data_IF_445548579268
#
_entry.id   IF_445548579268
#
_cell.length_a   1.000
_cell.length_b   1.000
_cell.length_c   1.000
_cell.angle_alpha   90.00
_cell.angle_beta   90.00
_cell.angle_gamma   90.00
#
_symmetry.space_group_name_H-M   'P 1'
#
loop_
_entity.id
_entity.type
_entity.pdbx_description
1 polymer ?
#
# COMPACT_ATOMS: atom_id res chain seq x y z
N UNK A 1 -0.55 -19.17 12.59
CA UNK A 1 -0.10 -17.82 12.29
C UNK A 1 -0.23 -17.06 11.40
N UNK A 2 -0.54 -15.43 11.83
CA UNK A 2 -1.25 -14.63 10.97
C UNK A 2 -0.16 -14.21 9.55
N UNK A 3 -0.26 -13.59 8.51
CA UNK A 3 0.56 -12.88 7.77
C UNK A 3 0.22 -11.71 7.46
N UNK A 4 0.71 -10.12 7.76
CA UNK A 4 0.75 -9.16 7.22
C UNK A 4 1.25 -8.65 6.69
N UNK A 5 1.45 -7.34 5.66
CA UNK A 5 2.16 -6.93 4.69
C UNK A 5 1.28 -5.40 4.18
N UNK A 6 2.64 -4.82 4.83
CA UNK A 6 2.56 -3.22 4.51
C UNK A 6 2.94 -2.72 2.92
N UNK A 7 2.40 -1.77 2.38
CA UNK A 7 1.91 -1.65 1.00
C UNK A 7 3.53 -0.74 0.60
N UNK A 8 4.17 -0.66 -0.27
CA UNK A 8 5.10 0.20 -1.02
C UNK A 8 4.02 1.63 -1.53
N UNK A 9 4.20 2.49 -0.69
CA UNK A 9 3.37 4.16 -0.91
C UNK A 9 4.87 5.30 -0.95
N UNK A 10 5.89 4.90 -0.77
CA UNK A 10 7.13 5.99 -0.53
C UNK A 10 7.67 7.03 -1.57
N UNK A 11 6.55 6.70 -2.47
CA UNK A 11 6.74 7.48 -3.34
C UNK A 11 5.79 7.89 -4.02
N UNK A 12 5.60 9.28 -4.36
CA UNK A 12 4.60 10.18 -5.01
C UNK A 12 3.91 9.65 -6.28
N UNK A 13 5.19 8.77 -6.83
CA UNK A 13 5.24 8.37 -8.31
C UNK A 13 4.23 7.03 -8.82
N UNK A 14 3.58 6.96 -7.49
CA UNK A 14 2.95 5.66 -7.90
C UNK A 14 1.30 6.14 -7.98
N UNK A 15 1.17 5.67 -8.66
CA UNK A 15 -0.59 5.74 -8.93
C UNK A 15 -1.60 4.73 -7.72
N UNK A 16 -2.34 6.08 -7.19
CA UNK A 16 -2.91 5.01 -6.04
C UNK A 16 -4.12 4.04 -6.89
N UNK A 17 -4.50 3.58 -7.51
CA UNK A 17 -4.75 2.70 -8.02
C UNK A 17 -4.25 1.67 -8.12
N UNK A 18 -2.81 1.40 -7.98
CA UNK A 18 -1.62 0.25 -8.04
C UNK A 18 -1.79 -0.10 -6.56
N UNK A 19 -1.91 1.01 -5.47
CA UNK A 19 -2.09 0.60 -4.53
C UNK A 19 -3.13 -0.26 -3.89
N UNK A 20 -4.22 0.01 -4.49
CA UNK A 20 -5.66 -0.30 -4.33
C UNK A 20 -5.22 -2.32 -5.00
N UNK A 21 -4.70 -2.27 -6.25
CA UNK A 21 -4.40 -3.13 -6.38
C UNK A 21 -3.68 -4.38 -5.60
N UNK A 22 -2.81 -3.75 -4.86
CA UNK A 22 -1.67 -4.09 -4.77
C UNK A 22 -2.49 -4.95 -3.10
N UNK A 23 -3.02 -4.08 -2.58
CA UNK A 23 -4.50 -4.52 -1.43
C UNK A 23 -5.09 -5.46 -1.84
N UNK A 24 -6.37 -5.56 -2.91
CA UNK A 24 -6.90 -6.88 -3.65
C UNK A 24 -5.84 -8.12 -3.79
N UNK A 25 -4.57 -7.94 -4.05
CA UNK A 25 -3.59 -9.32 -4.31
C UNK A 25 -3.03 -9.69 -2.78
N UNK A 26 -2.93 -8.88 -1.93
CA UNK A 26 -2.56 -9.11 -0.70
C UNK A 26 -4.06 -10.04 -0.09
N UNK A 27 -5.09 -9.66 -0.19
CA UNK A 27 -5.93 -10.36 0.26
C UNK A 27 -6.37 -11.48 -0.38
N UNK A 28 -6.17 -12.18 -1.74
CA UNK A 28 -6.17 -13.26 -2.61
C UNK A 28 -5.03 -14.12 -2.31
N UNK A 29 -4.20 -13.97 -1.83
CA UNK A 29 -2.50 -14.36 -1.23
C UNK A 29 -3.25 -15.11 0.49
N UNK A 30 -4.10 -14.33 0.82
CA UNK A 30 -4.59 -14.96 2.36
C UNK A 30 -3.41 -14.19 3.18
N UNK A 31 -3.29 -12.90 3.08
CA UNK A 31 -2.51 -11.80 3.67
C UNK A 31 -3.98 -11.68 4.53
N UNK A 32 -4.06 -11.39 6.49
CA UNK A 32 -4.82 -11.18 7.27
C UNK A 32 -5.08 -9.83 7.13
N UNK A 33 -3.94 -8.84 6.98
CA UNK A 33 -4.36 -7.44 7.20
C UNK A 33 -3.18 -6.72 5.92
N UNK A 34 -3.25 -5.70 5.72
CA UNK A 34 -2.96 -4.63 4.85
C UNK A 34 -2.84 -3.79 5.57
N UNK A 35 -1.14 -2.70 5.91
CA UNK A 35 -1.05 -1.39 6.34
C UNK A 35 -0.84 -0.65 4.97
N UNK A 36 -1.11 0.91 4.86
CA UNK A 36 -0.78 1.80 4.50
C UNK A 36 -0.49 3.56 5.35
N UNK A 37 0.83 3.19 5.16
CA UNK A 37 1.75 4.34 5.81
C UNK A 37 0.91 5.72 5.39
N UNK A 38 0.36 6.93 6.20
CA UNK A 38 0.17 8.48 5.77
C UNK A 38 1.22 8.81 5.74
N UNK A 39 1.71 9.28 4.53
CA UNK A 39 2.89 10.06 3.99
C UNK A 39 2.24 11.59 4.07
N UNK A 40 2.59 12.63 4.35
CA UNK A 40 2.81 14.19 3.82
C UNK A 40 3.59 14.47 2.96
N UNK A 41 3.22 14.33 2.08
CA UNK A 41 4.34 14.76 0.71
C UNK A 41 4.02 16.37 0.68
N UNK A 42 5.76 16.51 0.45
CA UNK A 42 5.96 18.11 0.69
C UNK A 42 5.58 18.98 -1.06
N UNK A 43 5.53 20.08 -0.93
CA UNK A 43 4.75 20.94 -1.89
C UNK A 43 5.64 20.24 -2.82
N UNK A 44 4.65 20.76 -4.19
CA UNK A 44 5.75 20.83 -5.46
C UNK A 44 6.09 22.42 -6.03
N UNK A 45 7.42 22.69 -6.22
CA UNK A 45 8.18 23.63 -6.50
C UNK A 45 7.33 24.41 -7.02
#
# INVERSE_FOLDING_TARGET
>A
MRLEVVLPNESAAVAPERIAELAVSAERLGYDTVWLPDHVLPPEP
#
